data_IF_716691715309
#
_entry.id   IF_716691715309
#
_cell.length_a   1.000
_cell.length_b   1.000
_cell.length_c   1.000
_cell.angle_alpha   90.00
_cell.angle_beta   90.00
_cell.angle_gamma   90.00
#
_symmetry.space_group_name_H-M   'P 1'
#
loop_
_entity.id
_entity.type
_entity.pdbx_description
1 polymer ?
#
# COMPACT_ATOMS: atom_id res chain seq x y z
N UNK A 1 12.92 -7.85 3.48
CA UNK A 1 13.29 -9.24 2.94
C UNK A 1 13.81 -9.49 1.54
N UNK A 2 14.06 -10.36 1.28
CA UNK A 2 14.84 -10.80 -0.04
C UNK A 2 14.33 -12.68 -0.06
N UNK A 3 14.26 -12.46 -1.12
CA UNK A 3 13.75 -13.93 -1.76
C UNK A 3 13.37 -13.94 -3.26
N UNK A 4 12.72 -14.86 -4.06
CA UNK A 4 12.33 -15.38 -5.10
C UNK A 4 10.95 -14.94 -5.15
N UNK A 5 10.60 -14.26 -6.60
CA UNK A 5 9.51 -13.87 -7.14
C UNK A 5 8.47 -14.62 -6.33
N UNK A 6 7.96 -15.98 -6.19
CA UNK A 6 7.12 -17.09 -5.77
C UNK A 6 6.85 -16.83 -4.47
N UNK A 7 7.93 -16.68 -3.63
CA UNK A 7 8.18 -16.66 -2.28
C UNK A 7 7.23 -15.21 -1.79
N UNK A 8 7.67 -14.21 -2.92
CA UNK A 8 6.67 -12.73 -2.50
C UNK A 8 5.30 -13.31 -3.18
N UNK A 9 5.18 -13.87 -3.62
CA UNK A 9 3.43 -14.01 -3.86
C UNK A 9 2.65 -14.82 -2.79
N UNK A 10 3.39 -15.78 -2.40
CA UNK A 10 2.79 -16.28 -1.06
C UNK A 10 2.53 -15.71 -0.09
N UNK A 11 3.38 -14.47 -0.18
CA UNK A 11 3.10 -13.56 1.20
C UNK A 11 1.75 -12.27 0.97
N UNK A 12 1.89 -12.08 -0.45
CA UNK A 12 0.91 -11.12 -0.98
C UNK A 12 0.07 -11.91 -2.10
N UNK A 13 -1.16 -12.20 -1.57
CA UNK A 13 -1.99 -13.00 -1.80
C UNK A 13 -3.16 -12.82 -2.52
N UNK A 14 -3.21 -11.17 -2.14
CA UNK A 14 -4.40 -10.36 -2.32
C UNK A 14 -3.79 -8.85 -2.88
N UNK A 15 -4.39 -8.63 -4.27
CA UNK A 15 -4.02 -7.62 -5.32
C UNK A 15 -4.81 -6.21 -4.90
N UNK A 16 -6.00 -6.72 -4.53
CA UNK A 16 -7.59 -5.81 -4.16
C UNK A 16 -7.07 -4.68 -3.12
N UNK A 17 -6.26 -5.49 -2.40
CA UNK A 17 -6.92 -4.54 -0.71
C UNK A 17 -5.48 -3.49 -0.91
N UNK A 18 -4.60 -3.14 -1.85
CA UNK A 18 -3.36 -1.94 -1.83
C UNK A 18 -2.22 -2.74 -1.09
N UNK A 19 -2.10 -3.56 -0.36
CA UNK A 19 -1.05 -4.10 0.43
C UNK A 19 0.44 -4.19 -0.39
N UNK A 20 0.29 -4.84 -1.71
CA UNK A 20 1.13 -5.03 -2.79
C UNK A 20 1.05 -3.49 -2.92
N UNK A 21 0.70 -2.47 -3.32
CA UNK A 21 0.96 -0.97 -3.95
C UNK A 21 2.02 -0.34 -2.62
N UNK A 22 1.74 -0.83 -1.48
CA UNK A 22 2.59 0.24 -0.59
C UNK A 22 4.15 -0.69 -0.18
N UNK A 23 4.71 -2.03 -0.64
CA UNK A 23 5.62 -2.39 -1.18
C UNK A 23 6.75 -1.72 -2.23
N UNK A 24 7.58 -1.31 -1.70
CA UNK A 24 8.38 -0.78 -2.34
C UNK A 24 9.62 -1.89 -3.00
N UNK A 25 10.19 -2.73 -3.96
CA UNK A 25 10.66 -3.67 -4.68
C UNK A 25 12.27 -3.20 -5.40
N UNK A 26 12.97 -3.68 -4.93
CA UNK A 26 14.21 -4.00 -5.54
C UNK A 26 14.19 -5.22 -6.18
N UNK A 27 15.09 -5.19 -7.84
CA UNK A 27 15.58 -6.34 -8.57
C UNK A 27 16.89 -6.24 -8.26
N UNK A 28 17.62 -7.64 -7.87
CA UNK A 28 19.06 -7.90 -8.14
C UNK A 28 19.42 -8.71 -9.41
N UNK A 29 20.62 -7.82 -10.00
CA UNK A 29 21.03 -8.55 -11.17
C UNK A 29 21.38 -9.74 -11.45
N UNK A 30 21.05 -10.20 -12.69
CA UNK A 30 21.44 -11.42 -13.20
C UNK A 30 22.46 -11.93 -13.05
N UNK A 31 23.27 -12.28 -11.78
CA UNK A 31 24.52 -12.64 -11.96
C UNK A 31 24.70 -14.12 -12.19
N UNK A 32 23.97 -14.88 -12.86
CA UNK A 32 24.19 -16.39 -12.92
C UNK A 32 25.22 -16.59 -13.55
N UNK A 33 26.08 -15.84 -14.30
CA UNK A 33 27.36 -16.25 -15.10
C UNK A 33 28.65 -15.71 -14.41
N UNK A 34 27.85 -14.39 -13.07
CA UNK A 34 29.19 -13.60 -12.70
C UNK A 34 30.51 -15.12 -11.88
N UNK A 35 31.66 -14.58 -11.93
CA UNK A 35 32.11 -15.43 -11.31
C UNK A 35 31.73 -15.13 -9.77
N UNK A 36 31.88 -15.98 -8.97
CA UNK A 36 31.84 -15.96 -7.13
C UNK A 36 33.45 -14.74 -6.76
N UNK A 37 32.80 -13.97 -6.51
CA UNK A 37 33.42 -12.70 -6.33
C UNK A 37 33.75 -12.95 -5.02
N UNK A 38 35.24 -12.70 -4.14
CA UNK A 38 35.37 -12.87 -2.50
C UNK A 38 35.17 -11.41 -1.83
N UNK A 39 34.49 -11.25 -2.41
CA UNK A 39 34.36 -9.30 -2.13
C UNK A 39 32.81 -9.66 -1.81
N UNK A 40 33.17 -10.31 -0.32
CA UNK A 40 31.55 -10.33 0.56
C UNK A 40 31.80 -8.37 0.61
N UNK A 41 30.52 -7.92 -0.04
CA UNK A 41 30.68 -6.60 0.94
C UNK A 41 30.37 -6.53 2.06
N UNK A 42 31.57 -6.70 2.98
CA UNK A 42 32.12 -6.13 4.52
C UNK A 42 31.99 -4.96 4.60
N UNK A 43 30.93 -4.14 5.14
CA UNK A 43 31.21 -2.92 5.44
C UNK A 43 32.73 -2.82 6.40
N UNK A 44 33.59 -1.43 6.32
CA UNK A 44 34.26 -1.37 7.10
C UNK A 44 34.64 -0.59 8.16
N UNK A 45 35.25 -1.07 9.33
CA UNK A 45 34.35 -0.28 10.68
C UNK A 45 34.41 1.00 10.57
N UNK A 46 35.06 2.04 10.04
CA UNK A 46 35.10 3.17 9.82
C UNK A 46 33.65 3.66 8.90
N UNK A 47 33.28 2.30 7.97
CA UNK A 47 31.86 2.88 7.56
C UNK A 47 30.29 2.33 8.52
N UNK A 48 31.10 1.23 8.83
CA UNK A 48 29.91 0.62 10.54
C UNK A 48 29.58 1.86 11.17
N UNK A 49 30.53 2.55 11.82
CA UNK A 49 30.98 3.73 12.84
C UNK A 49 30.05 5.02 12.53
N UNK A 50 29.59 4.94 11.14
CA UNK A 50 29.79 6.20 10.07
C UNK A 50 28.26 6.12 10.08
N UNK A 51 27.20 4.80 9.60
CA UNK A 51 26.32 4.08 9.81
C UNK A 51 25.64 4.06 11.06
N UNK A 52 26.45 4.01 12.17
CA UNK A 52 25.68 4.12 13.77
C UNK A 52 25.77 5.76 14.16
N UNK A 53 26.43 6.24 13.87
CA UNK A 53 26.53 7.85 13.96
C UNK A 53 24.92 8.53 13.12
N UNK A 54 25.07 8.57 11.93
CA UNK A 54 24.05 8.45 11.60
C UNK A 54 22.75 8.58 12.09
N UNK A 55 22.20 6.93 12.47
CA UNK A 55 21.64 6.48 12.73
C UNK A 55 20.98 7.01 14.34
N UNK A 56 22.13 7.42 15.29
CA UNK A 56 22.25 7.98 16.40
C UNK A 56 21.33 9.12 16.36
N UNK A 57 21.39 10.10 15.41
CA UNK A 57 21.24 11.18 15.01
C UNK A 57 19.38 11.51 14.45
N UNK A 58 19.39 10.26 13.81
CA UNK A 58 17.74 10.35 12.94
C UNK A 58 16.81 10.60 14.25
N UNK A 59 16.72 9.83 15.25
CA UNK A 59 15.37 10.45 16.19
C UNK A 59 14.99 12.02 16.96
N UNK A 60 16.83 12.27 17.02
CA UNK A 60 16.74 13.27 17.18
C UNK A 60 15.81 14.30 16.10
N UNK A 61 15.76 14.75 15.13
CA UNK A 61 15.00 15.18 13.80
C UNK A 61 13.66 14.80 13.25
N UNK A 62 12.94 14.69 14.40
CA UNK A 62 11.52 14.12 14.09
C UNK A 62 10.41 15.37 14.12
N UNK A 63 9.71 15.67 13.56
CA UNK A 63 8.65 16.65 12.82
C UNK A 63 7.93 17.03 11.99
N UNK A 64 7.65 17.66 11.96
CA UNK A 64 6.62 18.36 10.49
C UNK A 64 7.84 19.53 9.61
N UNK A 65 7.83 18.98 8.23
CA UNK A 65 9.06 19.67 7.75
C UNK A 65 8.41 19.86 6.16
N UNK A 66 8.06 21.15 5.31
CA UNK A 66 7.63 21.44 4.24
C UNK A 66 8.94 21.22 3.41
N UNK A 67 8.54 20.50 2.07
CA UNK A 67 9.73 19.95 1.38
C UNK A 67 9.06 20.56 -0.27
N UNK A 68 8.53 22.16 -0.43
CA UNK A 68 8.12 22.24 -1.65
C UNK A 68 8.61 21.97 -2.64
N UNK A 69 9.87 22.29 -3.32
CA UNK A 69 10.91 21.59 -4.39
C UNK A 69 10.75 19.48 -4.92
N UNK A 70 10.57 18.71 -3.84
CA UNK A 70 10.22 17.34 -3.68
C UNK A 70 9.20 17.74 -4.30
N UNK A 71 7.99 17.98 -3.45
CA UNK A 71 6.49 17.75 -3.90
C UNK A 71 6.08 18.18 -5.41
N UNK A 72 6.59 19.60 -5.46
CA UNK A 72 6.28 19.77 -7.21
C UNK A 72 7.25 18.81 -8.05
N UNK A 73 8.17 18.61 -7.55
CA UNK A 73 9.31 16.98 -8.28
C UNK A 73 8.17 15.87 -8.48
N UNK A 74 7.18 15.37 -7.48
CA UNK A 74 6.65 14.28 -6.87
C UNK A 74 5.15 14.96 -8.17
N UNK A 75 4.63 15.87 -8.01
CA UNK A 75 3.60 16.09 -8.95
C UNK A 75 3.98 16.40 -10.37
N UNK A 76 4.98 16.82 -11.27
CA UNK A 76 5.63 17.05 -12.43
C UNK A 76 5.44 15.32 -12.40
N UNK A 77 6.55 14.72 -11.90
CA UNK A 77 6.26 12.95 -11.63
C UNK A 77 4.85 12.37 -12.11
N UNK A 78 3.86 12.56 -11.41
CA UNK A 78 2.65 12.04 -11.06
C UNK A 78 2.33 12.67 -13.08
N UNK A 79 2.13 13.59 -13.13
CA UNK A 79 1.56 14.33 -14.41
C UNK A 79 2.27 13.75 -15.70
N UNK A 80 3.33 13.63 -15.58
CA UNK A 80 4.40 12.78 -16.89
C UNK A 80 3.60 11.07 -17.11
N UNK A 81 3.85 10.15 -16.24
CA UNK A 81 3.37 8.89 -15.65
C UNK A 81 1.46 9.38 -16.12
N UNK A 82 0.51 10.35 -15.98
CA UNK A 82 -0.34 9.84 -16.40
C UNK A 82 -0.80 10.30 -17.77
N UNK A 83 0.12 10.86 -19.02
CA UNK A 83 0.30 11.52 -20.14
C UNK A 83 1.06 10.28 -20.43
N UNK A 84 1.77 9.20 -20.13
CA UNK A 84 2.31 8.22 -20.73
C UNK A 84 0.99 7.01 -20.82
N UNK A 85 0.51 7.12 -19.73
CA UNK A 85 -0.20 5.57 -19.32
C UNK A 85 -1.54 6.13 -20.16
N UNK A 86 -1.87 7.43 -20.06
CA UNK A 86 -2.95 7.56 -21.31
C UNK A 86 -2.82 7.04 -22.48
N UNK A 87 -1.48 7.80 -22.97
CA UNK A 87 -1.18 7.30 -24.50
C UNK A 87 -1.51 5.49 -25.14
N UNK A 88 -0.63 4.84 -23.89
CA UNK A 88 -0.60 3.97 -23.92
C UNK A 88 -2.13 2.83 -23.62
N UNK A 89 -2.79 3.31 -22.72
CA UNK A 89 -4.37 3.12 -22.09
C UNK A 89 -4.04 1.90 -21.14
N UNK A 90 -2.79 2.52 -19.90
CA UNK A 90 -2.42 1.30 -19.03
C UNK A 90 -2.84 1.84 -17.96
N UNK A 91 -4.08 1.68 -17.25
CA UNK A 91 -4.67 1.58 -16.18
C UNK A 91 -4.18 1.09 -14.71
N UNK A 92 -3.68 0.16 -15.20
CA UNK A 92 -2.85 -0.53 -13.74
C UNK A 92 -1.51 0.44 -13.68
N UNK A 93 -0.42 0.57 -15.16
CA UNK A 93 0.77 1.38 -14.44
C UNK A 93 0.21 2.89 -13.42
N UNK A 94 -0.91 3.75 -14.07
CA UNK A 94 -1.84 4.81 -13.96
C UNK A 94 -2.01 4.73 -12.19
N UNK A 95 -2.63 3.18 -11.83
CA UNK A 95 -3.78 3.46 -10.44
C UNK A 95 -2.09 3.46 -9.89
N UNK A 96 -0.99 2.51 -9.81
CA UNK A 96 0.24 2.51 -9.17
C UNK A 96 1.00 3.95 -9.05
N UNK A 97 0.41 4.05 -9.79
CA UNK A 97 1.64 5.76 -9.70
C UNK A 97 1.15 6.62 -8.28
N UNK A 98 0.32 6.89 -7.82
CA UNK A 98 -0.34 7.23 -7.13
C UNK A 98 0.27 6.34 -5.23
N UNK A 99 1.02 5.70 -5.32
CA UNK A 99 1.35 4.65 -4.40
C UNK A 99 2.83 4.85 -4.31
N UNK A 100 3.22 4.60 -5.54
CA UNK A 100 5.20 4.61 -5.86
C UNK A 100 5.47 6.07 -5.46
N UNK A 101 4.51 7.63 -6.15
CA UNK A 101 5.10 8.56 -5.64
C UNK A 101 5.11 8.86 -4.59
N UNK A 102 4.32 9.12 -3.60
CA UNK A 102 4.54 9.01 -1.95
C UNK A 102 5.54 8.06 -1.40
N UNK A 103 6.07 7.02 -2.08
CA UNK A 103 6.78 6.05 -1.19
C UNK A 103 8.23 6.67 -1.73
N UNK A 104 8.24 6.83 -2.93
CA UNK A 104 10.16 7.21 -3.39
C UNK A 104 10.00 8.50 -2.57
N UNK A 105 9.44 9.66 -2.76
CA UNK A 105 9.28 11.07 -2.03
C UNK A 105 9.62 10.33 -0.53
N UNK A 106 8.84 9.75 0.14
CA UNK A 106 9.51 9.40 1.85
C UNK A 106 11.14 8.57 1.94
N UNK A 107 11.41 7.90 0.74
CA UNK A 107 12.48 7.51 0.59
C UNK A 107 13.45 8.85 0.51
N UNK A 108 13.45 9.52 -0.55
CA UNK A 108 14.17 10.61 -0.77
C UNK A 108 14.24 11.60 0.76
N UNK A 109 13.12 11.82 1.29
CA UNK A 109 13.22 12.40 2.48
C UNK A 109 13.89 11.79 3.39
N UNK A 110 14.04 10.41 3.56
CA UNK A 110 14.73 9.56 4.86
C UNK A 110 16.47 9.62 4.43
N UNK A 111 17.00 9.55 2.79
CA UNK A 111 18.27 10.14 2.20
C UNK A 111 18.79 11.27 2.71
N UNK A 112 17.80 12.45 2.15
CA UNK A 112 18.18 13.84 2.66
C UNK A 112 18.38 14.48 3.98
N UNK A 113 17.78 12.95 5.18
CA UNK A 113 17.97 13.61 6.68
C UNK A 113 19.22 12.58 6.95
N UNK A 114 19.62 11.72 6.19
CA UNK A 114 20.77 10.94 6.46
C UNK A 114 22.25 11.91 5.95
N UNK A 115 21.94 12.40 5.15
CA UNK A 115 22.84 13.77 4.72
C UNK A 115 22.63 14.57 5.78
N UNK A 116 21.55 15.33 5.95
CA UNK A 116 21.48 16.35 6.81
C UNK A 116 22.78 15.90 8.64
N UNK A 117 22.48 14.35 8.89
CA UNK A 117 23.14 13.79 10.06
C UNK A 117 24.60 13.88 9.63
N UNK A 118 25.15 13.38 8.39
CA UNK A 118 26.03 13.00 8.17
C UNK A 118 27.03 14.56 8.05
N UNK A 119 26.35 15.90 7.88
CA UNK A 119 26.86 17.42 7.67
C UNK A 119 26.82 17.41 8.75
N UNK A 120 25.81 17.30 9.63
CA UNK A 120 26.57 18.19 11.20
C UNK A 120 27.26 16.81 11.98
N UNK A 121 27.47 15.72 11.58
CA UNK A 121 28.88 14.96 12.09
C UNK A 121 29.96 15.60 11.82
N UNK A 122 29.97 15.71 10.55
CA UNK A 122 31.28 16.24 9.89
C UNK A 122 31.56 17.86 10.28
N UNK A 123 30.14 18.55 10.27
CA UNK A 123 31.24 19.75 10.87
C UNK A 123 31.02 20.15 12.34
N UNK A 124 30.69 19.34 13.37
CA UNK A 124 30.87 18.89 14.97
C UNK A 124 30.86 18.12 15.93
N UNK A 125 31.44 16.98 15.27
CA UNK A 125 31.40 15.96 15.79
C UNK A 125 30.21 15.23 16.17
N UNK A 126 29.78 13.72 16.59
CA UNK A 126 28.68 13.34 16.90
C UNK A 126 28.25 13.63 18.38
N UNK A 127 28.93 14.07 19.33
CA UNK A 127 28.15 14.83 20.61
C UNK A 127 28.30 16.32 20.63
N UNK A 128 28.85 17.13 19.65
CA UNK A 128 28.28 18.65 19.10
C UNK A 128 27.24 18.56 18.28
N UNK A 129 26.89 17.57 17.62
CA UNK A 129 25.57 17.44 16.49
C UNK A 129 24.62 17.22 17.17
N UNK A 130 24.64 16.24 18.10
CA UNK A 130 23.57 15.40 19.14
C UNK A 130 23.21 17.21 20.05
N UNK A 131 24.51 17.98 20.83
CA UNK A 131 24.36 18.78 21.38
C UNK A 131 23.68 19.65 20.96
N UNK A 132 23.38 20.38 19.95
CA UNK A 132 23.16 21.20 18.58
C UNK A 132 21.44 20.83 18.20
N UNK A 133 21.62 19.94 18.13
CA UNK A 133 19.86 19.26 17.63
C UNK A 133 18.92 19.55 18.98
N UNK A 134 19.53 19.17 20.32
CA UNK A 134 18.62 19.45 21.51
C UNK A 134 18.64 21.00 21.89
N UNK A 135 19.34 21.89 21.42
CA UNK A 135 19.48 23.19 21.40
C UNK A 135 18.60 23.90 20.36
N UNK A 136 19.11 23.72 19.74
CA UNK A 136 18.13 24.20 18.09
C UNK A 136 17.35 22.89 17.52
N UNK A 137 16.01 22.77 17.66
CA UNK A 137 15.53 21.51 17.28
C UNK A 137 14.88 21.84 16.18
N UNK A 138 14.87 23.05 15.65
CA UNK A 138 14.70 23.10 13.97
C UNK A 138 15.43 23.30 13.35
N UNK A 139 16.95 23.30 13.67
CA UNK A 139 18.15 23.80 12.79
C UNK A 139 18.16 22.50 11.62
N UNK A 140 17.93 21.06 11.93
CA UNK A 140 17.71 20.41 10.85
C UNK A 140 16.86 20.45 9.60
N UNK A 141 15.25 21.21 10.12
CA UNK A 141 14.66 21.34 8.80
C UNK A 141 15.09 22.56 7.83
N UNK A 142 15.86 23.73 8.05
CA UNK A 142 16.48 24.61 7.41
C UNK A 142 17.68 23.88 6.50
N UNK A 143 18.21 22.84 7.47
CA UNK A 143 19.29 22.16 6.57
C UNK A 143 18.97 21.24 5.75
N UNK A 144 17.81 20.46 5.61
CA UNK A 144 16.87 19.40 4.83
C UNK A 144 16.38 20.39 3.97
N UNK A 145 15.38 21.66 3.78
CA UNK A 145 15.68 22.14 2.53
C UNK A 145 16.41 22.58 1.75
N UNK A 146 17.21 23.20 2.48
CA UNK A 146 18.50 23.39 1.40
C UNK A 146 19.13 22.11 0.75
N UNK A 147 18.27 20.24 1.07
CA UNK A 147 19.02 19.95 0.69
C UNK A 147 18.42 19.38 -0.74
N UNK A 148 17.46 19.87 -0.85
CA UNK A 148 16.54 19.52 -2.21
C UNK A 148 17.21 20.51 -3.31
N UNK A 149 18.45 19.67 -3.69
CA UNK A 149 19.23 19.74 -5.29
C UNK A 149 18.85 19.79 -6.12
N UNK A 150 19.10 20.09 -7.17
CA UNK A 150 19.02 19.27 -8.82
C UNK A 150 19.33 18.03 -8.82
N UNK A 151 20.24 17.71 -8.34
CA UNK A 151 20.87 16.05 -8.30
C UNK A 151 19.76 15.34 -7.56
N UNK A 152 19.56 16.05 -6.35
CA UNK A 152 18.68 15.09 -5.18
C UNK A 152 17.01 14.61 -6.08
N UNK A 153 16.45 16.06 -6.65
CA UNK A 153 16.05 16.22 -7.60
C UNK A 153 15.96 15.03 -8.45
N UNK A 154 16.92 14.96 -9.14
CA UNK A 154 17.10 13.98 -10.41
C UNK A 154 16.70 12.87 -9.89
N UNK A 155 17.44 12.57 -8.83
CA UNK A 155 17.34 10.90 -8.21
C UNK A 155 16.33 10.54 -7.80
N UNK A 156 15.47 11.50 -7.20
CA UNK A 156 14.08 10.99 -7.16
C UNK A 156 13.55 10.68 -8.19
N UNK A 157 13.09 11.05 -9.60
CA UNK A 157 12.89 10.89 -10.85
C UNK A 157 13.46 9.26 -10.88
N UNK A 158 14.55 8.79 -10.90
CA UNK A 158 15.03 7.29 -11.46
C UNK A 158 14.96 6.77 -10.33
N UNK A 159 14.75 6.63 -9.17
CA UNK A 159 14.12 6.42 -7.93
C UNK A 159 12.17 6.03 -8.12
N UNK A 160 11.45 6.76 -8.82
CA UNK A 160 10.32 7.11 -8.79
C UNK A 160 9.53 5.78 -9.88
N UNK A 161 10.65 5.95 -11.29
CA UNK A 161 10.76 5.10 -12.17
C UNK A 161 11.08 3.77 -12.04
N UNK A 162 12.03 3.24 -11.22
CA UNK A 162 12.59 2.35 -11.27
C UNK A 162 11.81 1.17 -9.95
N UNK A 163 10.95 2.00 -8.97
CA UNK A 163 10.18 1.71 -8.30
C UNK A 163 8.78 1.12 -9.02
N UNK A 164 8.50 2.24 -9.82
CA UNK A 164 6.88 1.71 -10.56
C UNK A 164 7.51 0.92 -11.71
N UNK A 165 8.71 0.36 -11.90
CA UNK A 165 8.78 -0.61 -13.64
C UNK A 165 8.87 -2.08 -12.63
N UNK A 166 9.75 -1.96 -11.56
CA UNK A 166 9.68 -3.15 -10.76
C UNK A 166 8.14 -3.76 -10.30
N UNK A 167 7.35 -2.40 -9.41
CA UNK A 167 6.15 -3.05 -9.42
C UNK A 167 5.01 -3.78 -10.39
N UNK A 168 4.94 -2.98 -11.38
CA UNK A 168 4.77 -3.27 -12.99
C UNK A 168 5.03 -4.98 -13.27
N UNK A 169 6.52 -5.08 -13.84
CA UNK A 169 7.43 -6.18 -13.54
C UNK A 169 6.38 -7.42 -12.64
N UNK A 170 6.35 -7.21 -11.34
CA UNK A 170 6.14 -8.36 -10.62
C UNK A 170 4.36 -8.33 -10.19
N UNK A 171 3.99 -7.20 -10.50
CA UNK A 171 2.37 -7.43 -10.28
C UNK A 171 1.47 -7.29 -10.96
N UNK A 172 1.78 -6.54 -12.13
CA UNK A 172 0.50 -6.21 -13.64
C UNK A 172 -0.22 -7.40 -13.59
N UNK A 173 0.08 -8.74 -14.16
CA UNK A 173 -0.09 -9.75 -14.64
C UNK A 173 -1.60 -9.73 -13.25
N UNK A 174 -0.79 -9.64 -12.25
CA UNK A 174 -1.76 -10.49 -10.78
C UNK A 174 -3.01 -9.06 -10.77
N UNK A 175 -2.39 -8.23 -10.93
CA UNK A 175 -3.61 -6.74 -10.43
C UNK A 175 -4.30 -7.08 -11.89
N UNK A 176 -3.99 -7.16 -12.71
CA UNK A 176 -4.94 -7.32 -13.93
C UNK A 176 -5.63 -8.38 -13.97
N UNK A 177 -5.67 -9.43 -13.57
CA UNK A 177 -6.20 -10.67 -13.23
C UNK A 177 -7.33 -10.43 -12.21
N UNK A 178 -6.84 -9.68 -10.98
CA UNK A 178 -7.88 -9.49 -10.28
C UNK A 178 -8.93 -8.39 -10.33
N UNK A 179 -8.36 -7.18 -11.38
CA UNK A 179 -9.36 -6.20 -11.75
C UNK A 179 -10.62 -7.42 -12.65
N UNK A 180 -10.42 -8.33 -13.51
CA UNK A 180 -10.96 -8.77 -14.75
C UNK A 180 -12.25 -10.07 -13.75
N UNK A 181 -11.58 -10.44 -12.81
CA UNK A 181 -12.40 -11.75 -11.92
C UNK A 181 -13.73 -11.02 -11.11
N UNK A 182 -13.75 -9.93 -11.37
CA UNK A 182 -14.69 -8.82 -10.34
C UNK A 182 -14.04 -9.32 -9.14
N UNK A 183 -13.00 -9.47 -8.43
CA UNK A 183 -12.97 -9.35 -6.85
C UNK A 183 -12.60 -7.71 -6.52
N UNK A 184 -12.40 -6.70 -7.44
CA UNK A 184 -12.37 -5.54 -7.25
C UNK A 184 -13.41 -4.72 -6.92
N UNK A 185 -13.91 -4.62 -5.93
CA UNK A 185 -15.50 -4.05 -5.51
C UNK A 185 -14.79 -2.20 -4.86
N UNK A 186 -14.85 -1.73 -6.12
CA UNK A 186 -14.44 -0.17 -5.75
C UNK A 186 -15.69 0.70 -5.11
N UNK A 187 -15.46 -0.11 -4.18
CA UNK A 187 -16.02 0.30 -2.87
C UNK A 187 -15.37 1.13 -1.31
N UNK A 188 -15.68 1.82 -0.55
CA UNK A 188 -14.45 2.70 0.40
C UNK A 188 -15.37 1.45 1.11
N UNK A 189 -15.64 0.38 1.71
CA UNK A 189 -15.94 -0.50 2.28
C UNK A 189 -15.06 -1.50 2.33
N UNK A 190 -14.15 -1.60 2.96
CA UNK A 190 -13.11 -3.00 3.83
C UNK A 190 -13.86 -3.91 3.68
N UNK A 191 -13.57 -5.24 2.17
CA UNK A 191 -13.90 -6.49 2.61
C UNK A 191 -13.79 -7.20 4.08
N UNK A 192 -14.98 -6.69 4.67
CA UNK A 192 -15.82 -7.66 5.48
C UNK A 192 -15.18 -9.11 4.63
N UNK A 193 -14.82 -9.47 5.76
CA UNK A 193 -15.15 -11.21 5.02
C UNK A 193 -16.11 -11.35 5.14
N UNK A 194 -16.73 -12.46 3.93
CA UNK A 194 -18.40 -12.96 4.10
C UNK A 194 -18.39 -13.03 5.18
N UNK A 195 -19.54 -11.97 5.21
CA UNK A 195 -20.47 -11.97 6.70
C UNK A 195 -21.19 -13.31 6.13
N UNK A 196 -21.54 -14.04 7.38
CA UNK A 196 -22.04 -15.25 7.22
C UNK A 196 -23.66 -14.76 7.04
N UNK A 197 -24.03 -13.49 7.48
CA UNK A 197 -25.31 -12.86 6.16
C UNK A 197 -24.98 -13.44 5.02
N UNK A 198 -24.46 -12.39 4.74
CA UNK A 198 -23.80 -12.55 2.58
C UNK A 198 -23.72 -14.18 2.54
N UNK A 199 -23.61 -15.12 2.80
CA UNK A 199 -23.18 -16.79 2.45
C UNK A 199 -24.68 -16.92 2.62
N UNK A 200 -25.95 -16.56 3.49
CA UNK A 200 -26.81 -17.44 3.83
C UNK A 200 -27.73 -16.29 2.68
N UNK A 201 -27.54 -15.12 2.39
CA UNK A 201 -27.95 -14.32 1.13
C UNK A 201 -27.94 -15.07 0.00
N UNK A 202 -26.90 -15.60 -0.49
CA UNK A 202 -26.73 -16.49 -1.56
C UNK A 202 -26.70 -17.59 -1.64
N UNK A 203 -27.18 -18.51 -1.10
CA UNK A 203 -27.94 -19.62 -0.80
C UNK A 203 -28.81 -19.70 -1.00
N UNK A 204 -30.02 -18.55 -0.70
CA UNK A 204 -31.01 -18.26 -0.89
C UNK A 204 -31.87 -18.69 -1.73
N UNK A 205 -32.67 -19.00 -2.54
CA UNK A 205 -33.43 -18.46 -3.84
C UNK A 205 -33.85 -17.42 -4.19
N UNK A 206 -33.93 -16.88 -5.11
CA UNK A 206 -34.92 -15.53 -5.83
C UNK A 206 -36.39 -15.64 -5.23
N UNK A 207 -36.95 -16.32 -4.50
CA UNK A 207 -37.98 -16.04 -3.88
C UNK A 207 -38.06 -17.15 -2.65
N UNK A 208 -38.19 -16.80 -1.50
CA UNK A 208 -38.34 -17.97 -0.45
C UNK A 208 -38.83 -17.47 1.24
N UNK A 209 -38.96 -18.34 1.65
CA UNK A 209 -39.90 -18.26 3.53
C UNK A 209 -39.12 -17.57 4.32
N UNK A 210 -39.42 -17.63 5.29
CA UNK A 210 -38.40 -17.16 6.47
C UNK A 210 -38.37 -18.84 7.38
N UNK A 211 -38.66 -19.40 6.40
CA UNK A 211 -38.77 -21.05 7.09
C UNK A 211 -37.42 -21.60 6.77
N UNK A 212 -37.40 -21.37 5.27
CA UNK A 212 -36.05 -21.61 4.30
C UNK A 212 -35.22 -20.51 5.11
N UNK A 213 -35.08 -19.66 4.77
CA UNK A 213 -34.36 -18.78 5.71
C UNK A 213 -33.48 -19.03 7.39
N UNK A 214 -34.29 -19.38 7.49
CA UNK A 214 -33.81 -20.15 9.23
C UNK A 214 -33.35 -21.45 8.61
N UNK A 215 -33.65 -22.32 8.09
CA UNK A 215 -32.67 -23.70 7.64
C UNK A 215 -31.37 -23.39 6.79
N UNK A 216 -31.26 -22.50 6.37
CA UNK A 216 -30.04 -22.07 5.47
C UNK A 216 -29.05 -21.59 6.77
N UNK A 217 -29.72 -20.77 7.68
CA UNK A 217 -29.31 -20.14 8.49
C UNK A 217 -28.50 -20.94 9.30
N UNK A 218 -29.28 -21.79 9.98
CA UNK A 218 -28.77 -22.91 10.48
C UNK A 218 -27.43 -23.89 10.00
N UNK A 219 -27.91 -24.50 8.91
CA UNK A 219 -26.92 -24.75 8.32
C UNK A 219 -25.27 -23.88 7.67
N UNK A 220 -25.71 -22.83 7.49
CA UNK A 220 -24.29 -22.32 7.16
C UNK A 220 -23.62 -21.52 8.86
N UNK A 221 -24.45 -21.45 9.62
CA UNK A 221 -23.84 -20.27 11.27
C UNK A 221 -23.57 -21.89 12.41
N UNK A 222 -24.24 -22.94 11.98
CA UNK A 222 -24.83 -24.06 13.25
C UNK A 222 -25.85 -23.97 13.88
N UNK A 223 -26.12 -24.93 14.92
CA UNK A 223 -27.54 -24.99 15.78
C UNK A 223 -28.12 -23.96 16.45
N UNK A 224 -27.25 -22.86 16.90
CA UNK A 224 -27.80 -22.12 18.38
C UNK A 224 -28.16 -20.51 16.93
N UNK A 225 -28.85 -20.69 15.90
CA UNK A 225 -29.46 -19.38 15.85
C UNK A 225 -30.86 -19.49 16.49
N UNK A 226 -31.65 -17.89 16.94
CA UNK A 226 -32.91 -18.24 17.43
C UNK A 226 -33.80 -17.61 16.03
N UNK A 227 -35.26 -17.86 15.75
CA UNK A 227 -36.10 -17.17 14.86
C UNK A 227 -35.99 -15.75 14.99
N UNK A 228 -35.83 -15.26 15.89
CA UNK A 228 -35.85 -13.65 16.17
C UNK A 228 -34.64 -13.41 15.29
N UNK A 229 -33.30 -13.45 15.15
CA UNK A 229 -31.85 -13.20 14.70
C UNK A 229 -32.21 -13.44 13.10
N UNK A 230 -33.07 -14.17 12.98
CA UNK A 230 -32.91 -14.69 11.63
C UNK A 230 -34.47 -13.76 11.35
N UNK A 231 -35.74 -13.10 11.73
CA UNK A 231 -36.36 -12.19 11.49
C UNK A 231 -35.77 -10.63 11.22
N UNK A 232 -34.71 -10.33 12.46
CA UNK A 232 -34.16 -9.49 12.72
C UNK A 232 -32.98 -9.08 11.63
N UNK A 233 -32.17 -10.23 10.88
CA UNK A 233 -31.87 -10.25 9.73
C UNK A 233 -32.67 -9.77 8.35
N UNK A 234 -33.59 -10.55 7.95
CA UNK A 234 -34.47 -10.30 7.06
C UNK A 234 -35.12 -9.14 6.82
N UNK A 235 -35.17 -8.17 8.01
CA UNK A 235 -36.22 -6.80 8.76
C UNK A 235 -34.86 -5.68 8.13
N UNK A 236 -33.72 -6.32 8.32
CA UNK A 236 -32.25 -5.17 7.67
C UNK A 236 -32.39 -5.23 6.20
N UNK A 237 -32.36 -6.47 5.72
CA UNK A 237 -31.99 -6.69 4.09
C UNK A 237 -33.21 -6.22 3.47
N UNK A 238 -34.70 -5.81 3.94
CA UNK A 238 -36.11 -5.34 3.64
C UNK A 238 -35.29 -3.76 3.38
N UNK A 239 -34.88 -2.62 4.69
CA UNK A 239 -34.31 -1.93 4.77
C UNK A 239 -33.13 -1.92 4.30
N UNK A 240 -32.56 -2.18 3.80
CA UNK A 240 -31.50 -1.76 2.79
C UNK A 240 -31.83 -2.48 1.48
N UNK A 241 -32.97 -2.67 0.65
CA UNK A 241 -33.69 -3.23 -0.15
C UNK A 241 -33.04 -4.47 -1.25
N UNK A 242 -32.19 -5.10 -0.20
CA UNK A 242 -31.69 -6.21 -0.67
C UNK A 242 -33.26 -7.52 -1.33
N UNK A 243 -33.68 -7.14 0.10
CA UNK A 243 -35.20 -7.91 -0.57
C UNK A 243 -36.17 -7.27 -0.73
N UNK A 244 -37.19 -8.04 -0.90
CA UNK A 244 -38.39 -7.06 -1.10
C UNK A 244 -39.92 -8.48 -0.42
N UNK A 245 -40.44 -7.75 0.78
CA UNK A 245 -41.25 -8.61 1.37
C UNK A 245 -43.00 -8.73 0.85
N UNK A 246 -42.83 -9.86 -0.38
CA UNK A 246 -44.33 -10.31 -1.18
C UNK A 246 -45.61 -9.86 -0.31
N UNK A 247 -45.23 -11.25 1.23
CA UNK A 247 -46.68 -11.76 1.77
C UNK A 247 -45.68 -11.08 3.21
N UNK A 248 -46.58 -12.15 4.02
CA UNK A 248 -46.52 -12.48 5.59
C UNK A 248 -45.52 -13.24 5.49
N UNK A 249 -44.14 -13.35 5.98
CA UNK A 249 -43.18 -14.50 5.74
C UNK A 249 -42.26 -14.86 4.12
N UNK A 250 -43.00 -14.39 3.38
CA UNK A 250 -42.61 -14.36 2.05
C UNK A 250 -41.69 -13.34 1.61
N UNK A 251 -40.35 -13.40 1.02
CA UNK A 251 -39.49 -12.11 0.50
C UNK A 251 -38.81 -12.77 -1.07
N UNK A 252 -38.52 -11.53 -1.51
CA UNK A 252 -38.07 -11.54 -3.08
C UNK A 252 -36.71 -11.06 -2.85
N UNK A 253 -35.79 -11.64 -3.34
CA UNK A 253 -34.44 -10.79 -3.79
C UNK A 253 -34.53 -9.50 -4.43
N UNK A 254 -34.24 -8.82 -4.22
CA UNK A 254 -34.17 -7.59 -4.97
C UNK A 254 -32.73 -7.38 -6.28
N UNK A 255 -32.96 -7.60 -7.47
CA UNK A 255 -31.84 -7.78 -8.22
C UNK A 255 -31.78 -6.23 -8.72
N UNK A 256 -30.58 -5.84 -7.59
CA UNK A 256 -29.50 -4.60 -7.89
C UNK A 256 -29.03 -4.94 -9.46
N UNK A 257 -29.37 -4.59 -10.61
CA UNK A 257 -28.10 -3.95 -11.47
C UNK A 257 -28.45 -5.03 -12.97
N UNK A 258 -29.68 -4.55 -13.29
CA UNK A 258 -29.75 -4.03 -14.98
C UNK A 258 -30.23 -2.80 -15.38
N UNK A 259 -29.32 -1.68 -15.20
CA UNK A 259 -29.53 -0.73 -15.94
C UNK A 259 -28.26 0.43 -16.41
#
# INVERSE_FOLDING_TARGET
>A
MCGTPDALYRVITNYTDGFQSRVALARTPDNTFSPLSDSLFLLTESQQMKIQQVAHLLPLMSGDVDLPKLEKKGRDWLERIRIETLKSYDKTKARQRFRTCPTAMRMMTCLMLCRVAEQMIQNYGEQGAETRLKAEPDLWKTMLQRQQTPQMLAAFDVLADYMIDNAMLFFRERIETAFRSGSYVSSGKARSRKSKNDSIYEELADRFTTEEAYGVSVGIRGGDISNGSVRTMLSRWEQQGMVERIERGVYKKSHYGEV
#
